data_IF_912950245157
#
_entry.id   IF_912950245157
#
_cell.length_a   1.000
_cell.length_b   1.000
_cell.length_c   1.000
_cell.angle_alpha   90.00
_cell.angle_beta   90.00
_cell.angle_gamma   90.00
#
_symmetry.space_group_name_H-M   'P 1'
#
loop_
_entity.id
_entity.type
_entity.pdbx_description
1 polymer ?
#
# COMPACT_ATOMS: atom_id res chain seq x y z
N UNK A 1 -12.70 32.85 -10.95
CA UNK A 1 -11.39 32.26 -9.87
C UNK A 1 -11.18 31.54 -9.33
N UNK A 2 -12.20 31.81 -8.32
CA UNK A 2 -12.41 31.23 -6.90
C UNK A 2 -12.50 29.67 -7.50
N UNK A 3 -13.67 29.20 -8.07
CA UNK A 3 -14.26 28.04 -8.43
C UNK A 3 -13.37 27.24 -8.88
N UNK A 4 -11.99 27.99 -10.27
CA UNK A 4 -11.20 26.75 -10.74
C UNK A 4 -10.43 26.22 -9.55
N UNK A 5 -9.78 27.11 -8.99
CA UNK A 5 -9.09 27.02 -7.90
C UNK A 5 -9.68 25.58 -6.80
N UNK A 6 -10.75 26.00 -6.50
CA UNK A 6 -11.69 24.80 -5.94
C UNK A 6 -11.38 23.97 -6.23
N UNK A 7 -12.01 23.54 -7.70
CA UNK A 7 -11.66 22.22 -8.67
C UNK A 7 -10.28 21.63 -8.54
N UNK A 8 -9.38 22.27 -8.33
CA UNK A 8 -7.68 22.35 -8.16
C UNK A 8 -7.67 21.06 -7.03
N UNK A 9 -8.31 22.38 -6.06
CA UNK A 9 -7.50 21.57 -4.76
C UNK A 9 -8.70 20.08 -4.73
N UNK A 10 -9.27 20.07 -4.77
CA UNK A 10 -10.80 18.93 -5.08
C UNK A 10 -9.69 17.73 -5.47
N UNK A 11 -9.26 17.85 -7.00
CA UNK A 11 -8.66 17.09 -7.62
C UNK A 11 -7.21 16.94 -6.91
N UNK A 12 -6.45 17.45 -6.25
CA UNK A 12 -5.39 16.84 -5.34
C UNK A 12 -5.78 16.61 -4.53
N UNK A 13 -6.93 16.47 -3.76
CA UNK A 13 -7.13 15.93 -2.24
C UNK A 13 -7.56 14.27 -2.75
N UNK A 14 -8.60 14.41 -4.28
CA UNK A 14 -8.96 13.49 -4.46
C UNK A 14 -7.44 12.31 -4.51
N UNK A 15 -6.73 12.77 -5.22
CA UNK A 15 -5.58 12.13 -6.27
C UNK A 15 -4.78 11.56 -4.67
N UNK A 16 -4.39 12.80 -3.62
CA UNK A 16 -3.71 12.18 -2.53
C UNK A 16 -4.79 11.07 -1.62
N UNK A 17 -6.22 11.00 -1.79
CA UNK A 17 -7.16 10.12 -0.89
C UNK A 17 -6.69 8.87 -1.78
N UNK A 18 -6.80 8.62 -2.89
CA UNK A 18 -6.17 7.61 -3.37
C UNK A 18 -4.88 6.85 -3.27
N UNK A 19 -3.99 7.65 -3.49
CA UNK A 19 -2.65 7.26 -2.77
C UNK A 19 -2.50 6.74 -1.63
N UNK A 20 -3.18 7.57 -0.73
CA UNK A 20 -3.29 7.07 1.08
C UNK A 20 -4.33 5.29 0.91
N UNK A 21 -4.65 5.63 0.20
CA UNK A 21 -5.95 3.91 0.48
C UNK A 21 -4.91 3.19 -0.49
N UNK A 22 -3.97 3.22 -1.58
CA UNK A 22 -2.88 2.65 -2.10
C UNK A 22 -1.87 2.20 -1.00
N UNK A 23 -1.23 3.12 -0.01
CA UNK A 23 -0.14 3.04 0.96
C UNK A 23 -0.63 2.00 2.11
N UNK A 24 -2.33 1.64 2.49
CA UNK A 24 -2.41 0.77 3.33
C UNK A 24 -2.45 -0.77 2.76
N UNK A 25 -2.36 -0.93 1.58
CA UNK A 25 -2.70 -2.55 0.91
C UNK A 25 -0.88 -3.11 1.33
N UNK A 26 0.01 -2.10 1.71
CA UNK A 26 1.35 -3.12 2.25
C UNK A 26 1.31 -2.89 3.67
N UNK A 27 0.40 -2.84 4.47
CA UNK A 27 0.75 -2.59 6.17
C UNK A 27 0.34 -3.83 6.40
N UNK A 28 1.16 -4.32 7.55
CA UNK A 28 0.09 -5.15 8.68
C UNK A 28 -0.64 -4.65 9.56
N UNK A 29 -2.16 -5.81 8.95
CA UNK A 29 -2.99 -5.20 10.12
C UNK A 29 -3.16 -5.14 11.51
N UNK A 30 -1.65 -5.68 11.95
CA UNK A 30 -1.70 -6.29 13.42
C UNK A 30 -1.08 -4.91 14.32
N UNK A 31 0.02 -4.75 13.44
CA UNK A 31 1.14 -3.75 13.82
C UNK A 31 1.49 -2.42 12.82
N UNK A 32 0.96 -2.24 11.61
CA UNK A 32 0.74 -0.92 10.83
C UNK A 32 1.94 -1.05 10.18
N UNK A 33 2.94 -1.91 10.56
CA UNK A 33 4.48 -1.89 10.05
C UNK A 33 4.26 -1.96 8.32
N UNK A 34 5.47 -2.30 7.70
CA UNK A 34 5.62 -2.41 6.20
C UNK A 34 5.34 -3.73 6.06
N UNK A 35 4.96 -4.63 5.16
CA UNK A 35 4.82 -6.08 4.91
C UNK A 35 5.84 -5.96 3.45
N UNK A 36 6.55 -7.01 3.48
CA UNK A 36 7.42 -7.28 2.85
C UNK A 36 6.80 -9.08 1.76
N UNK A 37 6.77 -8.59 0.87
CA UNK A 37 6.19 -9.23 -0.48
C UNK A 37 6.92 -9.65 -1.42
N UNK A 38 7.05 -11.38 -1.35
CA UNK A 38 7.92 -12.34 -2.07
C UNK A 38 7.20 -12.44 -3.33
N UNK A 39 7.17 -12.31 -4.62
CA UNK A 39 6.62 -13.10 -5.95
C UNK A 39 7.30 -13.94 -6.61
N UNK A 40 6.64 -15.46 -6.34
CA UNK A 40 7.63 -16.26 -7.41
C UNK A 40 6.78 -16.40 -8.61
N UNK A 41 7.74 -16.56 -9.59
CA UNK A 41 7.40 -16.44 -11.24
C UNK A 41 7.50 -18.05 -11.80
N UNK A 42 6.96 -18.85 -12.63
CA UNK A 42 7.04 -19.79 -12.83
C UNK A 42 7.02 -19.39 -14.90
N UNK A 43 7.42 -19.72 -15.16
CA UNK A 43 6.92 -19.41 -16.98
C UNK A 43 6.47 -18.02 -17.07
N UNK A 44 6.90 -16.93 -16.43
CA UNK A 44 6.83 -15.94 -16.30
C UNK A 44 5.47 -15.54 -15.84
N UNK A 45 4.58 -16.34 -15.30
CA UNK A 45 3.40 -16.12 -14.68
C UNK A 45 3.47 -16.12 -13.15
N UNK A 46 2.90 -15.64 -12.58
CA UNK A 46 2.75 -15.26 -10.80
C UNK A 46 2.05 -17.09 -10.17
N UNK A 47 3.13 -17.59 -9.73
CA UNK A 47 2.61 -19.07 -9.22
C UNK A 47 2.23 -18.74 -7.90
N UNK A 48 3.33 -18.08 -7.05
CA UNK A 48 2.84 -18.21 -5.85
C UNK A 48 3.61 -16.83 -5.20
N UNK A 49 3.19 -16.50 -4.03
CA UNK A 49 3.39 -15.14 -3.34
C UNK A 49 3.78 -15.70 -1.81
N UNK A 50 4.72 -14.81 -1.07
CA UNK A 50 4.59 -14.78 0.31
C UNK A 50 4.83 -13.71 1.20
N UNK A 51 4.42 -13.60 1.79
CA UNK A 51 3.72 -11.98 2.37
C UNK A 51 3.98 -12.11 4.02
N UNK A 52 4.98 -11.26 4.57
CA UNK A 52 5.78 -11.47 5.77
C UNK A 52 5.50 -9.96 6.25
N UNK A 53 5.38 -9.87 7.84
CA UNK A 53 5.48 -8.62 8.23
C UNK A 53 6.38 -8.95 9.46
N UNK A 54 7.37 -8.31 8.91
CA UNK A 54 9.19 -8.56 10.00
C UNK A 54 8.87 -8.10 11.45
N UNK A 55 8.62 -7.18 11.42
CA UNK A 55 7.99 -6.20 12.63
C UNK A 55 7.25 -7.61 13.69
N UNK A 56 6.08 -7.81 13.17
CA UNK A 56 5.55 -9.03 14.00
C UNK A 56 6.20 -10.54 13.96
N UNK A 57 6.71 -10.66 13.13
CA UNK A 57 7.85 -11.97 13.28
C UNK A 57 9.31 -12.02 14.65
N UNK A 58 9.61 -11.00 14.47
CA UNK A 58 10.57 -10.58 15.24
C UNK A 58 10.29 -10.54 16.65
N UNK A 59 9.07 -10.11 17.17
CA UNK A 59 8.49 -9.94 18.20
C UNK A 59 7.50 -10.99 18.60
N UNK A 60 7.76 -12.47 17.70
CA UNK A 60 7.41 -13.69 18.63
C UNK A 60 8.46 -14.80 19.16
N UNK A 61 9.85 -14.01 18.96
CA UNK A 61 11.04 -14.67 19.46
C UNK A 61 11.16 -14.80 20.70
#
# INVERSE_FOLDING_TARGET
RLQQKLRAIAKHTEALANELDEIDKDRCSVCGGAIHRTIYYVDGIEANSVTVCPKCEDDKG
#
